data_IF_288248980730
#
_entry.id   IF_288248980730
#
_cell.length_a   1.000
_cell.length_b   1.000
_cell.length_c   1.000
_cell.angle_alpha   90.00
_cell.angle_beta   90.00
_cell.angle_gamma   90.00
#
_symmetry.space_group_name_H-M   'P 1'
#
loop_
_entity.id
_entity.type
_entity.pdbx_description
1 polymer ?
#
# COMPACT_ATOMS: atom_id res chain seq x y z
N UNK A 1 -18.52 -8.04 23.01
CA UNK A 1 -18.41 -6.57 22.50
C UNK A 1 -17.31 -6.34 22.63
N UNK A 2 -16.46 -6.36 21.54
CA UNK A 2 -15.06 -5.77 21.66
C UNK A 2 -14.65 -4.36 21.38
N UNK A 3 -14.62 -3.78 22.16
CA UNK A 3 -14.01 -2.02 21.94
C UNK A 3 -12.88 -2.25 21.70
N UNK A 4 -12.35 -1.93 20.30
CA UNK A 4 -11.11 -1.08 20.49
C UNK A 4 -10.82 0.11 20.15
N UNK A 5 -10.53 0.58 21.42
CA UNK A 5 -9.62 2.13 21.76
C UNK A 5 -8.42 2.39 20.73
N UNK A 6 -9.41 3.39 19.97
CA UNK A 6 -8.55 4.20 19.10
C UNK A 6 -7.10 4.86 19.95
N UNK A 7 -6.18 4.56 19.22
CA UNK A 7 -4.71 4.10 20.03
C UNK A 7 -3.79 5.41 19.46
N UNK A 8 -4.69 6.77 19.20
CA UNK A 8 -3.71 8.17 18.46
C UNK A 8 -4.19 8.80 18.83
N UNK A 9 -5.22 8.85 20.08
CA UNK A 9 -6.38 10.20 19.63
C UNK A 9 -6.64 11.26 19.03
N UNK A 10 -6.80 10.63 17.78
CA UNK A 10 -7.25 11.87 16.33
C UNK A 10 -8.76 10.84 16.93
N UNK A 11 -9.95 12.26 16.38
CA UNK A 11 -11.19 11.88 15.84
C UNK A 11 -11.34 11.33 14.71
N UNK A 12 -12.00 10.37 14.44
CA UNK A 12 -12.13 10.46 12.63
C UNK A 12 -13.24 11.14 12.09
N UNK A 13 -13.04 11.59 10.56
CA UNK A 13 -14.26 12.63 9.89
C UNK A 13 -15.31 11.78 10.12
N UNK A 14 -15.57 10.36 10.34
CA UNK A 14 -17.26 10.19 10.06
C UNK A 14 -18.07 10.73 12.21
N UNK A 15 -16.94 10.87 12.90
CA UNK A 15 -17.52 11.44 14.11
C UNK A 15 -17.69 12.87 14.35
N UNK A 16 -17.59 13.33 13.59
CA UNK A 16 -17.81 15.00 13.18
C UNK A 16 -18.82 14.92 12.92
N UNK A 17 -19.82 16.20 13.74
CA UNK A 17 -21.05 16.95 13.19
C UNK A 17 -20.76 17.60 11.70
N UNK A 18 -22.25 17.59 11.03
CA UNK A 18 -22.15 18.35 9.47
C UNK A 18 -21.65 19.67 9.53
N UNK A 19 -21.76 20.31 10.67
CA UNK A 19 -21.03 21.71 10.67
C UNK A 19 -19.19 21.39 10.63
N UNK A 20 -18.60 20.99 11.38
CA UNK A 20 -17.30 20.36 11.79
C UNK A 20 -16.93 19.91 10.18
N UNK A 21 -17.53 18.80 9.56
CA UNK A 21 -17.49 18.09 8.34
C UNK A 21 -17.40 19.32 7.56
N UNK A 22 -18.32 20.00 7.15
CA UNK A 22 -18.24 21.87 6.33
C UNK A 22 -16.52 22.13 6.64
N UNK A 23 -16.58 22.69 7.66
CA UNK A 23 -15.56 23.19 8.02
C UNK A 23 -14.22 22.74 7.64
N UNK A 24 -14.01 21.09 8.03
CA UNK A 24 -12.98 20.14 7.42
C UNK A 24 -12.64 20.23 6.34
N UNK A 25 -13.96 19.73 4.98
CA UNK A 25 -14.01 20.22 3.67
C UNK A 25 -13.49 21.37 3.16
N UNK A 26 -13.73 22.41 3.80
CA UNK A 26 -13.38 23.99 3.55
C UNK A 26 -11.90 24.47 3.54
N UNK A 27 -11.70 23.94 4.99
CA UNK A 27 -10.76 24.80 5.16
C UNK A 27 -9.53 23.95 6.16
N UNK A 28 -9.30 22.74 6.30
CA UNK A 28 -8.46 21.80 6.94
C UNK A 28 -7.07 21.59 5.01
N UNK A 29 -6.27 21.58 5.63
CA UNK A 29 -5.26 20.97 5.11
C UNK A 29 -4.69 19.65 5.02
N UNK A 30 -5.68 18.80 3.29
CA UNK A 30 -5.78 17.42 3.43
C UNK A 30 -4.68 16.69 2.63
N UNK A 31 -4.45 15.77 3.03
CA UNK A 31 -2.83 14.94 2.63
C UNK A 31 -3.62 13.50 2.34
N UNK A 32 -2.90 12.78 1.44
CA UNK A 32 -2.67 11.34 1.52
C UNK A 32 -1.55 10.83 1.70
N UNK A 33 -0.75 9.75 1.85
CA UNK A 33 0.13 9.00 2.00
C UNK A 33 0.40 7.53 1.33
N UNK A 34 0.68 7.55 0.29
CA UNK A 34 0.86 6.66 -0.57
C UNK A 34 2.15 5.90 -0.92
N UNK A 35 2.76 4.62 -1.39
CA UNK A 35 3.29 3.82 -1.32
C UNK A 35 3.58 3.14 -2.85
N UNK A 36 4.55 3.24 -3.41
CA UNK A 36 5.13 2.36 -5.04
C UNK A 36 4.30 0.82 -4.46
N UNK A 37 2.98 0.35 -5.64
CA UNK A 37 2.30 -0.34 -5.28
C UNK A 37 3.15 -1.68 -5.21
N UNK A 38 3.92 -1.92 -6.29
CA UNK A 38 5.21 -2.83 -5.75
C UNK A 38 5.56 -3.25 -4.42
N UNK A 39 5.88 -1.99 -3.76
CA UNK A 39 6.84 -1.99 -2.70
C UNK A 39 5.55 -2.41 -1.68
N UNK A 40 4.57 -2.04 -1.40
CA UNK A 40 3.39 -2.67 -0.85
C UNK A 40 2.80 -4.03 -0.90
N UNK A 41 2.93 -4.75 -2.19
CA UNK A 41 2.80 -6.13 -2.72
C UNK A 41 3.80 -7.02 -1.26
N UNK A 42 5.29 -6.40 -1.68
CA UNK A 42 6.30 -6.99 -0.58
C UNK A 42 6.31 -6.87 0.75
N UNK A 43 5.91 -5.52 1.06
CA UNK A 43 5.67 -5.17 2.49
C UNK A 43 4.33 -6.71 2.93
N UNK A 44 3.44 -6.79 2.24
CA UNK A 44 2.28 -7.13 3.02
C UNK A 44 2.93 -9.09 3.06
N UNK A 45 3.65 -9.17 1.89
CA UNK A 45 4.32 -10.99 2.27
C UNK A 45 5.23 -10.82 2.82
N UNK A 46 6.20 -10.25 2.72
CA UNK A 46 7.36 -10.16 4.39
C UNK A 46 6.35 -10.06 5.82
N UNK A 47 5.76 -9.46 5.89
CA UNK A 47 5.58 -8.99 7.34
C UNK A 47 4.42 -9.93 7.86
N UNK A 48 3.11 -9.89 6.82
CA UNK A 48 1.70 -10.59 7.37
C UNK A 48 1.53 -11.89 6.88
N UNK A 49 2.76 -12.25 5.93
CA UNK A 49 2.88 -13.94 5.14
C UNK A 49 4.02 -14.40 5.99
N UNK A 50 5.31 -14.22 5.68
CA UNK A 50 6.36 -14.46 5.95
C UNK A 50 6.78 -14.43 7.47
N UNK A 51 6.18 -13.21 7.99
CA UNK A 51 6.80 -13.42 9.58
C UNK A 51 5.17 -13.46 10.71
N UNK A 52 4.52 -13.48 10.57
CA UNK A 52 3.14 -13.32 11.38
C UNK A 52 2.62 -14.87 11.60
N UNK A 53 2.98 -15.74 10.73
CA UNK A 53 2.10 -17.33 10.84
C UNK A 53 0.38 -17.44 11.34
N UNK A 54 -0.35 -16.40 11.06
CA UNK A 54 -1.41 -16.37 11.98
C UNK A 54 -2.56 -15.19 11.64
N UNK A 55 -2.17 -14.57 10.43
CA UNK A 55 -2.84 -13.20 10.72
C UNK A 55 -4.22 -13.14 9.70
N UNK A 56 -5.50 -12.61 10.08
CA UNK A 56 -6.24 -12.80 9.62
C UNK A 56 -6.20 -12.47 8.01
N UNK A 57 -5.25 -11.99 7.31
CA UNK A 57 -5.17 -11.64 5.94
C UNK A 57 -4.79 -13.39 5.27
N UNK A 58 -4.06 -13.84 5.94
CA UNK A 58 -3.79 -15.18 5.74
C UNK A 58 -5.31 -16.85 5.55
N UNK A 59 -5.92 -16.51 6.52
CA UNK A 59 -6.98 -17.07 6.57
C UNK A 59 -8.01 -17.27 5.45
N UNK A 60 -8.83 -15.80 4.64
CA UNK A 60 -9.03 -15.39 3.44
C UNK A 60 -8.39 -16.11 2.24
N UNK A 61 -6.92 -15.84 1.88
CA UNK A 61 -6.59 -16.16 1.22
C UNK A 61 -5.79 -17.90 0.92
N UNK A 62 -5.86 -19.02 2.53
CA UNK A 62 -5.90 -20.08 2.20
C UNK A 62 -7.05 -20.62 1.57
N UNK A 63 -8.30 -20.53 1.41
CA UNK A 63 -8.81 -21.18 0.65
C UNK A 63 -9.08 -20.68 -0.87
N UNK A 64 -8.85 -19.41 -0.88
CA UNK A 64 -8.56 -19.13 -2.55
C UNK A 64 -7.28 -19.53 -3.73
N UNK A 65 -6.61 -19.64 -2.74
CA UNK A 65 -5.11 -20.56 -3.13
C UNK A 65 -4.96 -21.99 -3.44
N UNK A 66 -5.87 -22.38 -2.28
CA UNK A 66 -5.92 -23.91 -2.72
C UNK A 66 -7.07 -23.68 -4.02
N UNK A 67 -7.79 -23.44 -3.89
CA UNK A 67 -9.03 -23.28 -5.57
C UNK A 67 -8.57 -23.17 -6.32
N UNK A 68 -7.27 -21.66 -6.59
CA UNK A 68 -6.56 -21.58 -7.46
C UNK A 68 -5.64 -22.75 -7.98
N UNK A 69 -4.97 -23.81 -6.82
CA UNK A 69 -4.17 -24.72 -7.62
C UNK A 69 -5.01 -26.10 -7.53
N UNK A 70 -5.33 -26.30 -7.25
CA UNK A 70 -6.70 -27.05 -7.66
C UNK A 70 -7.31 -27.14 -9.18
N UNK A 71 -7.36 -25.68 -9.40
CA UNK A 71 -7.91 -25.66 -10.84
C UNK A 71 -6.42 -25.79 -12.02
N UNK A 72 -5.52 -25.38 -11.78
CA UNK A 72 -3.97 -25.35 -12.11
C UNK A 72 -4.16 -27.09 -12.03
N UNK A 73 -3.76 -27.69 -11.11
CA UNK A 73 -3.92 -29.55 -11.35
C UNK A 73 -5.26 -30.07 -10.20
N UNK A 74 -6.16 -30.69 -11.09
CA UNK A 74 -7.49 -31.31 -10.42
C UNK A 74 -6.84 -32.47 -9.71
N UNK A 75 -5.38 -33.20 -9.63
CA UNK A 75 -5.12 -33.97 -9.27
C UNK A 75 -4.89 -33.75 -7.74
N UNK A 76 -4.50 -32.88 -7.15
CA UNK A 76 -3.64 -32.43 -6.17
C UNK A 76 -5.13 -32.25 -4.86
N UNK A 77 -4.57 -33.91 -4.00
CA UNK A 77 -5.08 -33.80 -2.78
C UNK A 77 -4.97 -33.79 -1.65
N UNK A 78 -4.05 -32.65 -1.86
CA UNK A 78 -3.61 -32.50 0.12
C UNK A 78 -4.29 -30.84 -0.15
N UNK A 79 -4.99 -30.39 1.25
CA UNK A 79 -4.85 -29.07 1.97
C UNK A 79 -3.74 -28.90 1.97
N UNK A 80 -2.96 -27.65 1.70
CA UNK A 80 -2.01 -26.98 1.55
C UNK A 80 -1.40 -26.86 2.91
N UNK A 81 -0.20 -26.83 3.40
CA UNK A 81 0.53 -26.55 4.94
C UNK A 81 1.08 -25.82 4.89
N UNK A 82 0.01 -24.78 5.19
CA UNK A 82 0.67 -23.33 5.21
C UNK A 82 1.57 -23.08 6.02
N UNK A 83 1.59 -23.83 7.35
CA UNK A 83 2.66 -23.96 7.91
C UNK A 83 4.63 -23.79 7.45
N UNK A 84 4.40 -25.02 6.33
CA UNK A 84 5.85 -25.26 5.79
C UNK A 84 5.82 -24.43 4.72
N UNK A 85 4.73 -23.92 4.26
CA UNK A 85 5.17 -23.34 2.86
C UNK A 85 4.07 -21.91 2.93
N UNK A 86 5.04 -20.60 3.63
CA UNK A 86 4.35 -19.37 4.00
C UNK A 86 4.14 -19.25 2.15
N UNK A 87 2.97 -19.02 1.73
CA UNK A 87 2.84 -18.61 0.07
C UNK A 87 3.86 -17.51 -0.59
N UNK A 88 4.82 -18.59 -1.32
CA UNK A 88 5.80 -18.02 -2.23
C UNK A 88 5.47 -16.97 -2.70
N UNK A 89 6.60 -16.44 -3.16
CA UNK A 89 5.73 -14.64 -3.34
C UNK A 89 5.25 -14.68 -4.68
N UNK A 90 5.37 -15.40 -5.34
CA UNK A 90 5.13 -15.69 -6.81
C UNK A 90 3.14 -15.77 -6.73
N UNK A 91 3.21 -16.78 -5.91
CA UNK A 91 1.94 -17.09 -5.78
C UNK A 91 0.65 -16.17 -5.18
N UNK A 92 1.37 -15.51 -4.57
CA UNK A 92 0.62 -14.29 -4.09
C UNK A 92 0.60 -13.36 -5.10
N UNK A 93 1.60 -12.61 -6.26
CA UNK A 93 1.62 -12.27 -7.07
C UNK A 93 0.37 -12.52 -7.52
N UNK A 94 0.50 -14.19 -8.48
CA UNK A 94 -0.27 -14.57 -9.11
C UNK A 94 -2.14 -14.59 -8.88
N UNK A 95 -2.21 -14.50 -7.51
CA UNK A 95 -3.70 -14.57 -7.01
C UNK A 95 -3.95 -13.00 -7.19
N UNK A 96 -3.13 -12.04 -6.71
CA UNK A 96 -3.47 -10.50 -6.46
C UNK A 96 -3.91 -10.18 -7.69
N UNK A 97 -2.83 -10.64 -9.34
CA UNK A 97 -3.58 -9.95 -10.71
C UNK A 97 -4.61 -11.27 -11.17
N UNK A 98 -4.37 -12.55 -11.03
CA UNK A 98 -5.52 -13.47 -11.62
C UNK A 98 -7.05 -13.27 -11.39
N UNK A 99 -6.98 -13.33 -9.73
CA UNK A 99 -8.11 -13.16 -8.94
C UNK A 99 -8.73 -11.92 -8.72
N UNK A 100 -7.93 -10.70 -9.21
CA UNK A 100 -8.71 -9.45 -8.90
C UNK A 100 -10.25 -9.39 -9.57
N UNK A 101 -10.37 -9.54 -10.56
CA UNK A 101 -12.21 -9.71 -11.14
C UNK A 101 -13.05 -10.09 -10.37
N UNK A 102 -12.26 -11.72 -9.78
CA UNK A 102 -13.18 -12.09 -8.83
C UNK A 102 -13.11 -11.75 -7.16
N UNK A 103 -12.64 -10.78 -7.21
CA UNK A 103 -13.08 -9.88 -5.53
C UNK A 103 -11.95 -10.28 -5.07
N UNK A 104 -10.98 -10.79 -5.35
CA UNK A 104 -9.44 -10.91 -4.59
C UNK A 104 -8.57 -9.61 -3.64
N UNK A 105 -9.75 -8.81 -3.04
CA UNK A 105 -9.16 -7.59 -2.62
C UNK A 105 -9.30 -7.52 -1.12
N UNK A 106 -8.06 -6.74 -0.44
CA UNK A 106 -7.92 -6.82 0.98
C UNK A 106 -7.26 -5.29 0.92
N UNK A 107 -7.77 -4.55 2.34
CA UNK A 107 -6.94 -3.25 2.27
C UNK A 107 -5.54 -3.13 2.37
N UNK A 108 -5.01 -4.61 2.48
CA UNK A 108 -3.24 -4.18 2.33
C UNK A 108 -3.33 -4.71 0.69
N UNK A 109 -3.68 -4.92 0.01
CA UNK A 109 -3.29 -4.78 -1.53
C UNK A 109 -4.01 -3.83 -2.64
N UNK A 110 -5.68 -3.92 -2.46
CA UNK A 110 -6.39 -3.07 -3.23
C UNK A 110 -5.77 -1.99 -3.75
N UNK A 111 -6.06 -1.35 -4.70
CA UNK A 111 -5.13 -0.44 -5.16
C UNK A 111 -5.54 1.13 -4.45
N UNK A 112 -4.77 1.82 -4.39
CA UNK A 112 -5.48 3.47 -3.52
C UNK A 112 -6.79 4.00 -4.57
N UNK A 113 -6.76 3.80 -5.45
CA UNK A 113 -7.42 4.33 -6.88
C UNK A 113 -8.82 3.85 -6.24
N UNK A 114 -8.94 2.51 -5.70
CA UNK A 114 -10.15 1.92 -5.27
C UNK A 114 -10.48 2.05 -3.59
N UNK A 115 -9.57 1.78 -3.41
CA UNK A 115 -9.86 1.88 -1.32
C UNK A 115 -10.30 3.04 -0.69
N UNK A 116 -8.94 4.13 -2.08
CA UNK A 116 -9.35 6.05 -1.12
C UNK A 116 -9.90 7.03 -1.82
N UNK A 117 -10.35 6.32 -2.77
CA UNK A 117 -11.22 6.94 -4.25
C UNK A 117 -10.95 8.45 -4.55
N UNK A 118 -9.12 8.55 -4.36
CA UNK A 118 -8.94 9.92 -4.35
C UNK A 118 -9.45 10.99 -5.15
N UNK A 119 -10.02 10.75 -6.23
CA UNK A 119 -10.59 11.46 -7.21
C UNK A 119 -11.76 12.79 -6.67
N UNK A 120 -12.41 11.89 -5.62
CA UNK A 120 -13.38 12.61 -4.89
C UNK A 120 -13.05 13.36 -3.82
N UNK A 121 -11.50 13.38 -3.44
CA UNK A 121 -10.68 14.45 -2.53
C UNK A 121 -9.98 15.30 -2.99
N UNK A 122 -10.03 16.42 -3.08
CA UNK A 122 -9.38 17.76 -3.43
C UNK A 122 -7.87 17.44 -2.15
N UNK A 123 -7.24 16.78 -2.50
CA UNK A 123 -6.19 16.76 -1.79
C UNK A 123 -5.36 17.93 -2.27
N UNK A 124 -4.65 18.28 -0.69
CA UNK A 124 -3.02 19.47 -1.41
C UNK A 124 -1.92 19.00 -1.12
N UNK A 125 -1.65 17.91 -0.40
CA UNK A 125 -0.38 17.13 -0.96
C UNK A 125 -0.50 15.37 -1.03
N UNK A 126 -0.27 15.14 -2.30
CA UNK A 126 0.09 13.73 -1.47
C UNK A 126 1.94 13.34 -1.25
N UNK A 127 1.71 12.52 -0.11
CA UNK A 127 3.27 12.38 0.82
C UNK A 127 3.13 11.12 0.05
N UNK A 128 5.19 10.48 -0.34
CA UNK A 128 5.47 9.38 -0.57
C UNK A 128 5.96 8.71 0.39
N UNK A 129 5.55 7.50 0.67
CA UNK A 129 6.70 6.14 1.95
C UNK A 129 7.77 6.74 1.82
N UNK A 130 8.42 6.58 0.38
CA UNK A 130 9.73 6.75 0.25
C UNK A 130 10.48 7.82 0.51
N UNK A 131 9.66 8.76 0.07
CA UNK A 131 10.31 10.39 0.43
C UNK A 131 9.82 11.06 1.86
N UNK A 132 9.11 10.17 2.36
CA UNK A 132 8.33 10.87 3.63
C UNK A 132 8.83 11.69 4.60
N UNK A 133 10.28 11.16 4.78
CA UNK A 133 11.33 11.78 5.45
C UNK A 133 11.42 13.10 5.65
N UNK A 134 11.88 13.83 4.19
CA UNK A 134 12.03 14.58 3.25
C UNK A 134 10.39 15.30 3.30
N UNK A 135 9.65 14.68 2.99
CA UNK A 135 8.51 15.53 2.34
C UNK A 135 7.54 16.05 3.73
N UNK A 136 7.71 15.28 4.82
CA UNK A 136 7.50 15.80 6.18
C UNK A 136 8.13 17.32 6.94
N UNK A 137 9.47 17.11 6.75
CA UNK A 137 10.39 18.44 6.59
C UNK A 137 9.94 19.30 6.08
N UNK A 138 9.69 19.20 4.57
CA UNK A 138 8.85 20.62 3.87
C UNK A 138 7.66 20.94 4.16
N UNK A 139 6.99 19.99 4.64
CA UNK A 139 5.73 20.26 5.00
C UNK A 139 5.70 21.27 5.97
N UNK A 140 6.80 20.65 7.92
CA UNK A 140 6.79 21.48 8.60
C UNK A 140 7.36 22.45 8.37
N UNK A 141 7.94 23.19 7.31
CA UNK A 141 8.58 24.34 7.25
C UNK A 141 7.39 25.00 6.08
N UNK A 142 7.00 24.23 5.26
CA UNK A 142 6.17 25.28 4.11
C UNK A 142 4.68 25.43 5.00
N UNK A 143 4.20 24.81 5.61
CA UNK A 143 2.70 24.75 5.81
C UNK A 143 2.53 25.18 7.53
N UNK A 144 3.59 24.74 8.00
CA UNK A 144 3.25 25.17 9.89
C UNK A 144 4.23 26.00 10.30
N UNK A 145 4.92 26.99 8.87
CA UNK A 145 6.12 27.52 9.59
C UNK A 145 6.72 27.27 10.85
N UNK A 146 6.79 26.01 11.21
CA UNK A 146 7.61 25.73 12.25
C UNK A 146 9.31 25.49 12.11
N UNK A 147 10.34 26.15 12.94
CA UNK A 147 11.61 26.01 12.84
C UNK A 147 11.79 24.96 12.79
N UNK A 148 13.44 24.86 11.72
CA UNK A 148 13.96 23.40 11.38
C UNK A 148 14.29 22.91 12.26
N UNK A 149 15.04 24.11 13.49
CA UNK A 149 15.22 23.55 15.05
C UNK A 149 14.61 22.74 16.03
N UNK A 150 13.40 22.98 15.79
CA UNK A 150 12.90 21.93 16.65
C UNK A 150 12.76 20.72 16.82
N UNK A 151 12.85 19.72 17.81
CA UNK A 151 13.31 18.25 16.89
C UNK A 151 12.09 17.59 16.58
N UNK A 152 11.63 17.59 15.09
CA UNK A 152 11.27 16.68 14.83
C UNK A 152 10.95 15.22 15.41
N UNK A 153 9.99 15.42 16.27
CA UNK A 153 9.50 13.89 16.43
C UNK A 153 9.51 12.63 15.41
N UNK A 154 10.51 12.38 14.68
CA UNK A 154 10.70 11.35 14.02
C UNK A 154 9.31 10.39 14.35
N UNK A 155 8.35 10.44 13.40
CA UNK A 155 7.59 8.82 13.80
C UNK A 155 8.08 8.35 13.15
N UNK A 156 8.61 6.99 13.91
CA UNK A 156 9.45 6.27 14.46
C UNK A 156 8.09 5.00 14.60
N UNK A 157 7.11 4.46 13.00
CA UNK A 157 7.02 3.07 13.01
C UNK A 157 7.93 1.90 13.72
N UNK A 158 7.11 1.17 14.26
CA UNK A 158 8.24 0.42 15.17
C UNK A 158 7.95 -0.88 14.69
N UNK A 159 8.46 -0.82 12.97
CA UNK A 159 8.86 -1.18 11.90
C UNK A 159 10.53 -1.94 12.36
N UNK A 160 10.95 -2.91 12.59
CA UNK A 160 12.23 -3.26 12.49
C UNK A 160 12.80 -3.88 11.35
N UNK A 161 12.26 -3.39 10.33
CA UNK A 161 12.61 -3.11 8.90
C UNK A 161 12.16 -2.30 7.83
N UNK A 162 13.04 -0.80 8.33
CA UNK A 162 13.42 0.00 7.67
C UNK A 162 14.40 0.29 7.62
N UNK A 163 14.93 0.13 6.35
CA UNK A 163 16.10 0.81 5.72
C UNK A 163 16.18 1.93 5.92
N UNK A 164 17.41 2.64 6.26
CA UNK A 164 17.75 4.40 6.33
C UNK A 164 17.36 4.80 5.40
N UNK A 165 16.90 4.07 4.01
CA UNK A 165 16.69 5.14 3.06
C UNK A 165 15.44 4.36 2.05
N UNK A 166 14.23 5.10 2.11
CA UNK A 166 13.10 4.46 0.98
C UNK A 166 13.13 4.40 -0.31
N UNK A 167 14.91 4.98 -0.68
CA UNK A 167 14.94 4.87 -2.23
C UNK A 167 16.14 3.69 -2.28
N UNK A 168 16.32 3.55 -1.50
CA UNK A 168 17.42 2.16 -1.31
C UNK A 168 16.57 1.04 -1.22
N UNK A 169 15.71 1.34 -0.20
CA UNK A 169 14.38 0.47 -0.09
C UNK A 169 13.65 -0.26 -1.48
N UNK A 170 13.62 0.56 -2.06
CA UNK A 170 12.77 0.60 -3.82
C UNK A 170 14.07 0.06 -4.45
N UNK A 171 15.04 0.25 -4.52
CA UNK A 171 16.61 -0.56 -5.42
C UNK A 171 16.27 -2.01 -4.90
N UNK A 172 16.06 -2.93 -3.64
CA UNK A 172 16.18 -4.08 -3.05
C UNK A 172 14.33 -4.75 -3.59
N UNK A 173 13.76 -3.93 -3.89
CA UNK A 173 12.39 -4.74 -4.76
C UNK A 173 12.93 -4.95 -5.31
N UNK A 174 13.72 -4.72 -6.98
CA UNK A 174 14.12 -4.85 -8.42
C UNK A 174 14.83 -6.18 -8.35
N UNK A 175 15.18 -6.54 -7.03
CA UNK A 175 16.00 -8.33 -7.16
C UNK A 175 14.62 -9.18 -6.37
N UNK A 176 13.30 -8.88 -6.06
CA UNK A 176 12.73 -9.76 -5.78
C UNK A 176 11.81 -9.87 -6.72
N UNK A 177 11.50 -9.00 -7.60
CA UNK A 177 11.08 -9.04 -8.71
C UNK A 177 11.45 -9.42 -10.17
N UNK A 178 13.31 -8.98 -10.25
CA UNK A 178 13.71 -9.93 -11.51
C UNK A 178 13.36 -11.39 -12.07
N UNK A 179 12.99 -12.27 -10.81
CA UNK A 179 12.30 -13.77 -11.54
C UNK A 179 11.00 -13.21 -11.88
N UNK A 180 10.20 -12.40 -12.04
CA UNK A 180 8.75 -12.92 -11.88
C UNK A 180 8.54 -12.82 -13.17
N UNK A 181 7.91 -13.41 -13.99
CA UNK A 181 7.51 -13.75 -15.23
C UNK A 181 6.92 -12.30 -15.60
N UNK A 182 6.95 -12.03 -17.12
CA UNK A 182 6.73 -10.98 -17.57
C UNK A 182 5.08 -10.91 -17.65
N UNK A 183 4.35 -11.99 -18.10
CA UNK A 183 3.08 -11.58 -18.24
C UNK A 183 2.34 -11.46 -16.60
N UNK A 184 2.99 -11.75 -15.71
CA UNK A 184 2.37 -11.55 -13.79
C UNK A 184 2.84 -10.12 -13.93
N UNK A 185 4.01 -9.80 -13.86
CA UNK A 185 4.67 -8.47 -13.97
C UNK A 185 3.27 -7.08 -14.79
N UNK A 186 3.01 -8.06 -15.96
CA UNK A 186 2.25 -6.93 -16.89
C UNK A 186 0.42 -6.84 -16.26
N UNK A 187 0.46 -7.97 -15.70
CA UNK A 187 -1.42 -8.18 -15.05
C UNK A 187 -1.09 -7.22 -13.84
N UNK A 188 -0.09 -7.29 -13.18
CA UNK A 188 0.27 -6.53 -11.76
C UNK A 188 -0.07 -5.10 -11.98
N UNK A 189 1.00 -4.51 -13.42
CA UNK A 189 0.96 -3.00 -13.95
C UNK A 189 -0.56 -2.80 -14.00
N UNK A 190 -1.32 -3.61 -14.73
CA UNK A 190 -3.03 -3.54 -14.94
C UNK A 190 -4.03 -3.44 -13.99
N UNK A 191 -3.78 -4.10 -13.07
CA UNK A 191 -4.26 -4.22 -11.13
C UNK A 191 -3.87 -2.72 -11.00
N UNK A 192 -2.92 -1.78 -10.71
CA UNK A 192 -2.31 -0.76 -10.25
C UNK A 192 -2.22 0.52 -11.35
N UNK A 193 -2.82 0.18 -12.69
CA UNK A 193 -2.33 1.13 -13.86
C UNK A 193 -3.09 2.83 -13.41
N UNK A 194 -4.20 2.34 -12.51
CA UNK A 194 -4.59 4.20 -11.88
C UNK A 194 -3.50 4.68 -10.91
N UNK A 195 -3.09 3.46 -10.01
CA UNK A 195 -1.78 4.31 -9.18
C UNK A 195 -0.84 4.85 -9.58
N UNK A 196 -0.37 4.03 -10.43
CA UNK A 196 0.47 4.35 -11.28
C UNK A 196 0.65 5.57 -12.27
N UNK A 197 -0.08 5.97 -12.67
CA UNK A 197 -0.98 7.02 -13.16
C UNK A 197 -0.96 8.18 -11.81
N UNK A 198 -1.82 8.16 -11.33
CA UNK A 198 -2.13 9.18 -9.97
C UNK A 198 -1.12 9.69 -9.52
N UNK A 199 -0.53 8.75 -9.16
CA UNK A 199 0.83 9.05 -8.22
C UNK A 199 2.24 9.41 -8.71
N UNK A 200 2.62 9.32 -10.35
CA UNK A 200 3.23 9.21 -10.97
C UNK A 200 4.33 7.96 -11.09
N UNK A 201 3.48 6.76 -10.36
CA UNK A 201 4.93 6.17 -10.07
C UNK A 201 5.16 5.18 -11.86
N UNK A 202 5.98 4.73 -11.86
CA UNK A 202 6.81 3.92 -13.15
C UNK A 202 6.89 2.29 -12.77
N UNK A 203 6.61 0.98 -12.94
CA UNK A 203 6.96 -0.06 -12.07
C UNK A 203 8.14 -0.47 -12.36
N UNK A 204 9.03 -0.08 -12.65
CA UNK A 204 10.52 -0.50 -13.23
C UNK A 204 11.46 0.07 -11.84
N UNK A 205 11.10 1.11 -10.82
CA UNK A 205 11.28 1.77 -10.06
C UNK A 205 12.36 2.65 -10.07
N UNK A 206 13.03 2.60 -11.61
CA UNK A 206 14.06 3.25 -11.91
C UNK A 206 14.50 4.88 -11.56
N UNK A 207 13.18 4.99 -12.37
CA UNK A 207 13.29 6.87 -12.49
C UNK A 207 12.61 7.75 -11.89
N UNK A 208 12.56 7.10 -9.90
CA UNK A 208 11.33 7.63 -9.75
C UNK A 208 10.27 8.31 -10.29
N UNK A 209 9.20 8.52 -9.08
CA UNK A 209 7.70 8.86 -9.61
C UNK A 209 8.20 10.13 -9.93
N UNK A 210 7.46 10.75 -11.42
CA UNK A 210 7.55 11.96 -11.50
C UNK A 210 5.86 12.27 -11.23
N UNK A 211 6.72 13.34 -9.69
CA UNK A 211 5.14 14.00 -9.34
C UNK A 211 4.19 15.03 -10.55
N UNK A 212 2.78 14.47 -10.75
CA UNK A 212 2.25 15.28 -11.34
C UNK A 212 0.54 14.53 -10.41
N UNK A 213 0.57 14.97 -9.57
CA UNK A 213 -0.62 14.75 -8.93
C UNK A 213 -1.70 15.75 -9.19
N UNK A 214 -2.69 15.59 -10.15
CA UNK A 214 -3.96 16.55 -10.54
C UNK A 214 -3.62 17.10 -12.08
N UNK A 215 -2.73 16.94 -12.16
CA UNK A 215 -2.54 17.29 -14.55
C UNK A 215 -2.63 16.11 -15.21
N UNK A 216 -3.12 14.89 -14.28
CA UNK A 216 -2.95 13.78 -15.56
C UNK A 216 -4.06 13.47 -15.39
N UNK A 217 -5.00 13.11 -16.55
CA UNK A 217 -6.50 12.36 -16.81
C UNK A 217 -6.48 11.30 -16.08
N UNK A 218 -5.69 10.51 -14.89
CA UNK A 218 -6.24 9.80 -14.10
C UNK A 218 -7.11 9.78 -13.02
N UNK A 219 -7.61 11.05 -12.81
CA UNK A 219 -8.82 11.44 -12.11
C UNK A 219 -8.97 12.40 -13.53
#
# INVERSE_FOLDING_TARGET
MKIYYNVTGLRQFNDLSEFEKDKAWKSYFKFMVVRHPFDRLRSVWLHKMAEAGSSQVLKGMETIADDHLRQLDPSRNRTFDYKYEYLKFELFLELVYQKWDAGFRNAHWISYYEHCQPCHVHYDHVFRLETLDTDVEVMYQHLLRLDASEPIHRITHDNKVRPENGIEKLKQIKTLYENIDTKMTQGLVDVYKRDFCLFGYQWDIEDGATCLYGDLQCC
#
